data_IF_911515023166
#
_entry.id   IF_911515023166
#
_cell.length_a   1.000
_cell.length_b   1.000
_cell.length_c   1.000
_cell.angle_alpha   90.00
_cell.angle_beta   90.00
_cell.angle_gamma   90.00
#
_symmetry.space_group_name_H-M   'P 1'
#
loop_
_entity.id
_entity.type
_entity.pdbx_description
1 polymer ?
#
# COMPACT_ATOMS: atom_id res chain seq x y z
N UNK A 1 1.99 -11.66 -27.35
CA UNK A 1 1.32 -10.73 -26.79
C UNK A 1 1.61 -10.12 -25.17
N UNK A 2 1.75 -11.20 -24.41
CA UNK A 2 2.23 -10.07 -22.84
C UNK A 2 3.46 -9.38 -23.08
N UNK A 3 4.46 -9.61 -23.29
CA UNK A 3 5.42 -8.74 -23.50
C UNK A 3 5.70 -7.31 -23.80
N UNK A 4 4.87 -7.23 -24.72
CA UNK A 4 4.24 -5.75 -25.60
C UNK A 4 3.30 -5.10 -24.35
N UNK A 5 2.62 -5.47 -23.73
CA UNK A 5 1.90 -5.14 -23.06
C UNK A 5 2.39 -4.76 -21.63
N UNK A 6 3.42 -5.71 -20.87
CA UNK A 6 4.48 -5.63 -20.23
C UNK A 6 5.40 -4.46 -20.15
N UNK A 7 6.05 -3.69 -21.49
CA UNK A 7 6.61 -2.45 -22.06
C UNK A 7 5.92 -1.66 -21.74
N UNK A 8 4.70 -1.54 -21.67
CA UNK A 8 3.71 -0.15 -21.71
C UNK A 8 3.43 -0.01 -20.00
N UNK A 9 2.93 -1.11 -19.30
CA UNK A 9 2.89 -0.77 -17.62
C UNK A 9 3.93 -0.44 -17.31
N UNK A 10 5.26 -1.32 -17.21
CA UNK A 10 6.44 -1.18 -16.36
C UNK A 10 7.40 0.25 -16.50
N UNK A 11 7.00 0.76 -14.94
CA UNK A 11 7.64 1.81 -14.68
C UNK A 11 9.00 1.96 -14.98
N UNK A 12 9.91 0.72 -15.18
CA UNK A 12 11.13 0.90 -15.95
C UNK A 12 11.30 1.13 -17.02
N UNK A 13 10.56 0.60 -17.94
CA UNK A 13 10.09 1.32 -19.33
C UNK A 13 8.99 2.36 -19.75
N UNK A 14 8.15 2.63 -19.02
CA UNK A 14 7.27 3.72 -19.31
C UNK A 14 7.25 4.59 -18.17
N UNK A 15 7.72 6.09 -18.77
CA UNK A 15 7.65 7.14 -17.79
C UNK A 15 6.10 7.65 -17.03
N UNK A 16 5.15 7.39 -18.02
CA UNK A 16 3.90 7.83 -17.33
C UNK A 16 3.46 6.46 -15.66
N UNK A 17 3.87 5.09 -16.30
CA UNK A 17 3.59 4.07 -15.32
C UNK A 17 5.03 4.46 -14.21
N UNK A 18 5.70 4.87 -14.11
CA UNK A 18 6.73 5.61 -12.99
C UNK A 18 6.23 6.99 -12.23
N UNK A 19 5.98 7.31 -13.63
CA UNK A 19 5.17 8.77 -12.53
C UNK A 19 3.57 8.43 -11.32
N UNK A 20 2.47 7.45 -12.53
CA UNK A 20 1.76 7.17 -11.53
C UNK A 20 2.50 6.40 -10.09
N UNK A 21 3.28 5.25 -10.10
CA UNK A 21 4.06 4.45 -8.96
C UNK A 21 4.84 5.54 -8.10
N UNK A 22 5.16 6.93 -8.62
CA UNK A 22 6.33 7.40 -7.38
C UNK A 22 4.42 7.73 -6.88
N UNK A 23 3.68 8.82 -7.68
CA UNK A 23 2.78 9.47 -6.87
C UNK A 23 1.70 8.56 -5.91
N UNK A 24 1.38 7.41 -6.11
CA UNK A 24 0.82 5.81 -5.17
C UNK A 24 1.49 6.11 -3.97
N UNK A 25 3.09 6.23 -4.25
CA UNK A 25 4.29 5.51 -3.15
C UNK A 25 4.42 6.65 -2.02
N UNK A 26 4.48 7.83 -2.90
CA UNK A 26 4.67 9.22 -1.77
C UNK A 26 3.68 9.03 -1.36
N UNK A 27 2.19 9.49 -1.63
CA UNK A 27 0.85 9.38 -1.08
C UNK A 27 0.83 8.30 0.29
N UNK A 28 1.53 7.04 0.15
CA UNK A 28 1.06 6.04 0.81
C UNK A 28 1.80 6.33 1.99
N UNK A 29 3.55 6.82 1.70
CA UNK A 29 4.53 6.72 2.47
C UNK A 29 3.85 7.64 3.48
N UNK A 30 3.01 8.91 2.95
CA UNK A 30 2.46 10.19 4.18
C UNK A 30 1.77 9.33 5.14
N UNK A 31 1.18 8.79 4.54
CA UNK A 31 0.47 7.78 5.98
C UNK A 31 0.76 7.09 6.41
N UNK A 32 2.09 6.39 6.13
CA UNK A 32 3.02 5.33 6.97
C UNK A 32 2.57 4.06 6.34
N UNK A 33 1.38 3.79 5.09
CA UNK A 33 1.39 2.72 4.78
C UNK A 33 1.69 1.91 3.89
N UNK A 34 1.40 0.92 3.86
CA UNK A 34 2.05 -0.15 2.41
C UNK A 34 0.81 -0.55 1.52
N UNK A 35 1.05 -0.44 0.41
CA UNK A 35 0.24 -0.73 -0.78
C UNK A 35 -0.71 -2.41 -0.20
N UNK A 36 -0.06 -3.40 0.49
CA UNK A 36 -0.81 -4.41 0.65
C UNK A 36 -1.81 -3.67 1.76
N UNK A 37 -1.80 -3.08 2.55
CA UNK A 37 -2.72 -2.61 3.67
C UNK A 37 -4.22 -2.23 3.64
N UNK A 38 -3.98 -1.49 2.05
CA UNK A 38 -5.08 -1.36 1.50
C UNK A 38 -6.55 -2.22 1.29
N UNK A 39 -5.96 -3.35 1.48
CA UNK A 39 -6.83 -4.90 1.16
C UNK A 39 -7.67 -5.13 2.17
N UNK A 40 -8.61 -4.93 1.64
CA UNK A 40 -10.07 -5.13 2.70
C UNK A 40 -10.42 -6.37 3.11
N UNK A 41 -9.75 -7.32 3.95
CA UNK A 41 -10.63 -8.74 4.45
C UNK A 41 -12.04 -8.52 4.53
N UNK A 42 -12.70 -7.72 4.17
CA UNK A 42 -14.29 -7.86 4.40
C UNK A 42 -14.63 -7.86 2.78
N UNK A 43 -14.13 -7.38 1.78
CA UNK A 43 -14.14 -7.14 0.55
C UNK A 43 -14.29 -8.48 -0.20
N UNK A 44 -12.92 -9.23 0.40
CA UNK A 44 -12.44 -10.19 -0.88
C UNK A 44 -12.41 -11.23 0.33
N UNK A 45 -13.22 -12.59 0.07
CA UNK A 45 -12.64 -14.21 1.16
C UNK A 45 -11.30 -14.31 1.10
N UNK A 46 -10.47 -14.13 -0.12
CA UNK A 46 -9.13 -14.75 -0.86
C UNK A 46 -8.07 -14.03 0.21
N UNK A 47 -8.82 -12.40 0.53
CA UNK A 47 -8.19 -11.49 1.47
C UNK A 47 -7.80 -12.23 2.68
N UNK A 48 -8.88 -12.14 3.16
CA UNK A 48 -9.04 -12.87 4.65
C UNK A 48 -8.33 -14.15 4.91
N UNK A 49 -8.74 -15.05 3.99
CA UNK A 49 -7.85 -16.64 4.21
C UNK A 49 -6.63 -16.20 3.96
N UNK A 50 -5.67 -15.28 3.06
CA UNK A 50 -4.55 -15.12 3.17
C UNK A 50 -4.08 -14.39 4.76
N UNK A 51 -4.83 -13.64 4.95
CA UNK A 51 -4.22 -13.17 6.55
C UNK A 51 -4.39 -14.04 7.02
N UNK A 52 -5.47 -14.54 7.55
CA UNK A 52 -5.60 -15.78 8.55
C UNK A 52 -4.23 -16.70 8.26
N UNK A 53 -3.80 -16.83 7.51
CA UNK A 53 -2.59 -18.07 7.02
C UNK A 53 -0.68 -17.24 7.00
N UNK A 54 -0.88 -16.00 7.32
CA UNK A 54 0.18 -15.18 7.91
C UNK A 54 0.81 -15.25 9.16
N UNK A 55 1.74 -15.00 9.29
CA UNK A 55 2.44 -14.72 10.76
C UNK A 55 1.68 -13.69 11.29
N UNK A 56 1.21 -13.81 13.01
CA UNK A 56 0.85 -13.07 13.56
C UNK A 56 1.45 -11.75 13.78
N UNK A 57 2.82 -12.02 13.61
CA UNK A 57 3.77 -10.42 13.91
C UNK A 57 3.43 -9.36 13.05
N UNK A 58 2.98 -10.09 11.42
CA UNK A 58 2.76 -9.38 9.97
C UNK A 58 1.49 -8.68 10.43
N UNK A 59 0.50 -9.62 10.68
CA UNK A 59 -0.70 -9.22 10.62
C UNK A 59 -0.59 -7.88 12.11
N UNK A 60 -0.23 -8.07 13.03
CA UNK A 60 -0.31 -6.86 14.35
C UNK A 60 -0.04 -5.82 13.75
N UNK A 61 1.36 -5.90 13.01
CA UNK A 61 2.20 -4.72 12.59
C UNK A 61 1.05 -4.33 11.51
N UNK A 62 0.16 -4.85 10.58
CA UNK A 62 -0.05 -4.16 10.15
C UNK A 62 -1.61 -3.71 10.22
N UNK A 63 -2.00 -4.34 11.71
CA UNK A 63 -3.24 -3.49 12.16
C UNK A 63 -2.57 -1.69 13.19
N UNK A 64 -1.43 -2.27 13.48
CA UNK A 64 -0.75 -1.01 13.67
C UNK A 64 -0.43 0.44 13.02
N UNK A 65 -0.20 0.12 11.76
CA UNK A 65 -0.07 0.79 10.66
C UNK A 65 -1.74 1.32 10.21
N UNK A 66 -2.36 0.69 10.14
CA UNK A 66 -3.77 1.22 9.39
C UNK A 66 -4.59 1.78 10.50
N UNK A 67 -4.08 1.96 11.79
CA UNK A 67 -4.76 2.42 12.55
C UNK A 67 -3.78 3.92 13.06
N UNK A 68 -2.94 4.00 13.11
CA UNK A 68 -1.72 5.29 12.56
C UNK A 68 -2.38 5.77 11.79
N UNK A 69 -2.47 5.34 10.42
CA UNK A 69 -3.35 6.22 9.34
C UNK A 69 -4.35 6.58 9.61
N UNK A 70 -5.69 5.91 10.21
CA UNK A 70 -6.50 6.29 10.47
C UNK A 70 -6.82 7.50 11.04
N UNK A 71 -6.23 7.52 12.56
CA UNK A 71 -5.74 8.64 13.40
C UNK A 71 -5.00 9.60 12.41
N UNK A 72 -3.87 9.88 11.63
CA UNK A 72 -3.31 10.97 11.00
C UNK A 72 -4.68 11.61 9.94
N UNK A 73 -5.30 10.20 9.44
CA UNK A 73 -6.00 10.74 9.07
C UNK A 73 -7.10 11.43 9.81
N UNK A 74 -7.94 11.38 10.56
CA UNK A 74 -8.85 12.38 11.72
C UNK A 74 -7.99 13.39 11.85
N UNK A 75 -7.00 13.77 12.40
CA UNK A 75 -6.05 14.92 12.50
C UNK A 75 -5.90 15.57 11.46
N UNK A 76 -5.99 15.38 10.51
CA UNK A 76 -5.41 16.16 8.79
C UNK A 76 -3.64 16.35 8.99
N UNK A 77 -2.87 15.42 9.39
CA UNK A 77 -2.12 15.47 9.55
C UNK A 77 -1.14 14.58 8.67
N UNK A 78 -0.04 14.45 8.43
CA UNK A 78 1.32 13.55 7.49
C UNK A 78 2.08 12.95 8.45
N UNK A 79 2.63 11.74 7.95
CA UNK A 79 3.60 11.28 9.14
C UNK A 79 4.89 12.01 9.45
N UNK A 80 6.22 12.44 10.14
CA UNK A 80 6.81 12.98 9.87
C UNK A 80 7.76 12.76 8.99
N UNK A 81 8.62 13.63 8.28
CA UNK A 81 9.62 12.73 7.36
C UNK A 81 10.58 12.35 7.62
N UNK A 82 10.96 12.17 8.92
CA UNK A 82 11.99 11.31 9.25
C UNK A 82 11.64 9.71 9.30
N UNK A 83 10.44 9.57 9.35
CA UNK A 83 9.25 8.26 9.69
C UNK A 83 8.79 7.77 8.47
N UNK A 84 8.74 8.50 7.10
CA UNK A 84 8.17 8.91 5.61
C UNK A 84 9.34 7.47 5.04
#
# INVERSE_FOLDING_TARGET
MASLLQAIVDPKRNWFARQHMKAVSTRLRKYGLRYDDLYDPYYDVDIKEALNRLPKEVVDARHARLKRAIDLSMKHEYLPEDLQ
#
